data_IF_551394055526
#
_entry.id   IF_551394055526
#
_cell.length_a   1.000
_cell.length_b   1.000
_cell.length_c   1.000
_cell.angle_alpha   90.00
_cell.angle_beta   90.00
_cell.angle_gamma   90.00
#
_symmetry.space_group_name_H-M   'P 1'
#
loop_
_entity.id
_entity.type
_entity.pdbx_description
1 polymer ?
#
# COMPACT_ATOMS: atom_id res chain seq x y z
N UNK A 1 10.35 13.82 -3.90
CA UNK A 1 11.85 13.26 -4.93
C UNK A 1 12.18 12.11 -4.53
N UNK A 2 11.57 11.50 -3.53
CA UNK A 2 11.90 9.99 -2.98
C UNK A 2 11.19 9.02 -3.84
N UNK A 3 9.81 9.07 -3.37
CA UNK A 3 8.34 8.49 -3.96
C UNK A 3 8.92 8.08 -5.71
N UNK A 4 9.20 9.11 -6.68
CA UNK A 4 9.73 9.00 -8.11
C UNK A 4 10.72 8.28 -8.95
N UNK A 5 11.83 8.20 -7.21
CA UNK A 5 12.78 7.63 -7.62
C UNK A 5 13.03 5.97 -7.24
N UNK A 6 11.94 5.96 -6.25
CA UNK A 6 11.41 4.59 -5.48
C UNK A 6 10.75 4.27 -6.47
N UNK A 7 9.68 4.70 -7.56
CA UNK A 7 9.03 4.20 -8.84
C UNK A 7 9.77 3.62 -9.97
N UNK A 8 11.04 4.51 -10.20
CA UNK A 8 11.75 4.16 -11.22
C UNK A 8 12.64 2.86 -10.67
N UNK A 9 12.73 2.96 -9.29
CA UNK A 9 13.78 1.57 -9.55
C UNK A 9 13.10 0.37 -9.49
N UNK A 10 11.75 0.75 -9.17
CA UNK A 10 10.88 -0.57 -8.84
C UNK A 10 9.94 -0.90 -10.39
N UNK A 11 10.44 0.05 -11.23
CA UNK A 11 10.44 -0.58 -12.43
C UNK A 11 11.14 -1.83 -13.28
N UNK A 12 12.58 -1.37 -12.76
CA UNK A 12 13.50 -2.54 -12.90
C UNK A 12 13.41 -3.80 -12.39
N UNK A 13 12.62 -3.74 -11.51
CA UNK A 13 12.55 -5.10 -10.67
C UNK A 13 10.68 -5.55 -10.94
N UNK A 14 11.05 -6.95 -11.40
CA UNK A 14 9.55 -7.75 -11.44
C UNK A 14 9.09 -8.14 -9.76
N UNK A 15 8.17 -7.30 -9.05
CA UNK A 15 8.35 -7.98 -7.96
C UNK A 15 6.60 -8.05 -7.78
N UNK A 16 5.60 -8.88 -7.18
CA UNK A 16 4.74 -9.04 -7.29
C UNK A 16 3.95 -9.24 -6.22
N UNK A 17 2.89 -8.46 -5.74
CA UNK A 17 1.97 -8.23 -4.65
C UNK A 17 0.84 -9.20 -4.66
N UNK A 18 0.59 -9.73 -3.39
CA UNK A 18 -0.90 -10.17 -3.42
C UNK A 18 -2.28 -9.83 -2.48
N UNK A 19 -2.38 -8.45 -3.31
CA UNK A 19 -3.78 -8.66 -2.38
C UNK A 19 -5.03 -9.09 -2.22
N UNK A 20 -5.37 -9.16 -1.31
CA UNK A 20 -6.78 -9.92 -0.65
C UNK A 20 -8.28 -10.28 -1.08
N UNK A 21 -8.26 -9.06 -1.91
CA UNK A 21 -9.27 -9.21 -2.98
C UNK A 21 -9.47 -8.87 -4.40
N UNK A 22 -8.09 -8.55 -5.00
CA UNK A 22 -8.09 -7.97 -6.12
C UNK A 22 -7.13 -9.68 -6.62
N UNK A 23 -6.16 -10.53 -5.71
CA UNK A 23 -5.50 -11.34 -6.24
C UNK A 23 -3.95 -11.21 -6.99
N UNK A 24 -3.03 -11.72 -7.33
CA UNK A 24 -2.05 -11.34 -7.44
C UNK A 24 -1.64 -10.15 -8.41
N UNK A 25 -1.12 -9.30 -8.55
CA UNK A 25 -0.84 -7.76 -9.15
C UNK A 25 0.52 -7.85 -9.21
N UNK A 26 1.67 -7.64 -10.48
CA UNK A 26 2.57 -6.73 -10.02
C UNK A 26 2.82 -5.21 -9.41
N UNK A 27 3.70 -5.29 -8.85
CA UNK A 27 3.98 -3.75 -8.17
C UNK A 27 3.46 -2.76 -8.72
N UNK A 28 4.06 -2.62 -10.06
CA UNK A 28 3.78 -1.94 -10.96
C UNK A 28 2.61 -1.49 -11.96
N UNK A 29 1.78 -1.89 -11.34
CA UNK A 29 0.50 -2.12 -11.97
C UNK A 29 -0.68 -1.13 -11.83
N UNK A 30 -1.33 -0.55 -12.44
CA UNK A 30 -2.16 0.34 -11.87
C UNK A 30 -3.55 -0.03 -11.99
N UNK A 31 -4.15 -0.22 -10.73
CA UNK A 31 -5.27 -0.75 -10.22
C UNK A 31 -6.25 0.20 -10.20
N UNK A 32 -6.66 1.61 -9.93
CA UNK A 32 -7.67 2.53 -10.12
C UNK A 32 -7.52 4.00 -10.79
N UNK A 33 -6.58 4.20 -10.81
CA UNK A 33 -6.50 5.41 -11.31
C UNK A 33 -4.66 5.84 -13.00
N UNK A 34 -4.07 6.09 -11.69
CA UNK A 34 -2.26 6.30 -12.77
C UNK A 34 -1.59 5.94 -10.85
N UNK A 35 -2.20 5.19 -10.32
CA UNK A 35 -1.32 5.46 -9.15
C UNK A 35 -1.16 3.67 -9.03
N UNK A 36 0.57 3.37 -8.61
CA UNK A 36 0.28 1.77 -8.64
C UNK A 36 0.33 1.34 -7.45
N UNK A 37 -0.32 -0.02 -7.58
CA UNK A 37 -0.61 -0.91 -6.76
C UNK A 37 -0.11 -0.64 -5.71
N UNK A 38 1.29 -0.49 -5.16
CA UNK A 38 2.14 -0.47 -3.80
C UNK A 38 1.39 0.46 -3.06
N UNK A 39 1.52 1.42 -3.46
CA UNK A 39 1.22 3.11 -2.64
C UNK A 39 -0.07 2.79 -2.13
N UNK A 40 -1.37 2.55 -2.91
CA UNK A 40 -2.46 2.32 -2.28
C UNK A 40 -2.76 1.27 -1.24
N UNK A 41 -1.66 0.21 -1.87
CA UNK A 41 -1.35 -1.14 -0.58
C UNK A 41 -0.99 -0.64 0.57
N UNK A 42 -0.17 0.26 0.61
CA UNK A 42 0.78 0.94 1.68
C UNK A 42 -0.35 1.81 2.85
N UNK A 43 -0.95 2.56 1.67
CA UNK A 43 -2.42 3.47 2.51
C UNK A 43 -3.05 2.99 3.51
N UNK A 44 -3.53 1.91 2.74
CA UNK A 44 -5.00 0.91 3.14
C UNK A 44 -3.95 0.34 4.71
N UNK A 45 -2.92 -0.23 4.87
CA UNK A 45 -2.43 -1.22 5.63
C UNK A 45 -1.82 -0.12 6.92
N UNK A 46 -1.27 0.89 6.59
CA UNK A 46 -0.84 2.18 7.48
C UNK A 46 -2.34 3.09 8.20
N UNK A 47 -3.13 3.19 7.23
CA UNK A 47 -4.60 3.81 8.15
C UNK A 47 -5.22 2.44 8.92
N UNK A 48 -5.36 1.07 8.40
CA UNK A 48 -6.02 0.03 9.55
C UNK A 48 -5.12 -0.06 10.69
N UNK A 49 -3.71 -0.36 10.92
CA UNK A 49 -2.73 -0.70 11.38
C UNK A 49 -3.00 0.84 12.69
N UNK A 50 -3.30 1.94 12.11
CA UNK A 50 -3.24 3.48 13.02
C UNK A 50 -4.66 3.12 13.67
N UNK A 51 -5.91 2.82 13.03
CA UNK A 51 -6.88 2.34 13.64
C UNK A 51 -6.81 1.28 14.84
N UNK A 52 -5.97 0.19 14.71
CA UNK A 52 -5.91 -0.86 15.88
C UNK A 52 -5.16 -0.31 16.59
N UNK A 53 -4.17 0.34 16.62
CA UNK A 53 -3.27 0.79 17.67
C UNK A 53 -4.11 1.77 18.56
N UNK A 54 -4.93 2.79 17.63
CA UNK A 54 -5.96 3.28 19.00
C UNK A 54 -6.72 2.32 20.02
N UNK A 55 -7.60 1.64 19.07
CA UNK A 55 -7.99 0.77 19.49
C UNK A 55 -7.65 -0.43 20.92
N UNK A 56 -6.59 -0.68 20.28
CA UNK A 56 -5.42 -1.34 21.42
C UNK A 56 -5.06 -0.59 22.79
N UNK A 57 -4.68 0.71 22.45
CA UNK A 57 -4.30 1.44 23.30
C UNK A 57 -5.47 2.16 23.80
N UNK A 58 -6.75 1.76 23.91
CA UNK A 58 -8.09 2.62 24.41
C UNK A 58 -7.79 4.13 24.43
N UNK A 59 -6.51 4.75 23.38
CA UNK A 59 -6.31 6.14 22.94
C UNK A 59 -7.63 6.66 22.09
N UNK A 60 -8.61 7.23 22.63
CA UNK A 60 -9.86 7.55 22.12
C UNK A 60 -11.19 6.84 22.14
N UNK A 61 -11.42 6.77 23.58
CA UNK A 61 -12.55 5.54 24.01
C UNK A 61 -14.08 6.67 23.84
N UNK A 62 -14.96 6.13 22.76
CA UNK A 62 -16.53 5.71 23.32
C UNK A 62 -16.38 4.41 23.87
#
# INVERSE_FOLDING_TARGET
PIFFWLLYRLAQTTSTITLPYYGIHALTDSIIWVIPAWILWYMICSITISQVIRKALNIGGL
#
